data_IF_951775423766
#
_entry.id   IF_951775423766
#
_cell.length_a   1.000
_cell.length_b   1.000
_cell.length_c   1.000
_cell.angle_alpha   90.00
_cell.angle_beta   90.00
_cell.angle_gamma   90.00
#
_symmetry.space_group_name_H-M   'P 1'
#
loop_
_entity.id
_entity.type
_entity.pdbx_description
1 polymer ?
#
# COMPACT_ATOMS: atom_id res chain seq x y z
N UNK A 1 -29.55 -65.76 4.64
CA UNK A 1 -30.17 -65.06 3.66
C UNK A 1 -30.10 -63.66 4.98
N UNK A 2 -29.53 -62.56 4.73
CA UNK A 2 -29.36 -61.72 5.53
C UNK A 2 -30.04 -60.43 5.80
N UNK A 3 -30.70 -60.28 6.73
CA UNK A 3 -31.11 -58.74 7.32
C UNK A 3 -30.78 -58.06 7.99
N UNK A 4 -29.20 -57.93 6.74
CA UNK A 4 -29.05 -56.67 7.07
C UNK A 4 -28.58 -55.71 6.09
N UNK A 5 -29.14 -55.31 5.40
CA UNK A 5 -29.50 -54.36 3.78
C UNK A 5 -30.61 -53.20 3.85
N UNK A 6 -30.87 -53.24 5.25
CA UNK A 6 -32.15 -52.07 5.37
C UNK A 6 -31.89 -50.93 6.28
N UNK A 7 -30.15 -50.96 6.24
CA UNK A 7 -30.36 -49.42 7.94
C UNK A 7 -29.79 -48.10 7.03
N UNK A 8 -29.02 -48.19 5.68
CA UNK A 8 -28.10 -47.69 5.45
C UNK A 8 -28.98 -46.64 4.36
N UNK A 9 -29.79 -46.45 4.03
CA UNK A 9 -30.48 -45.71 3.18
C UNK A 9 -31.41 -44.28 3.48
N UNK A 10 -31.44 -44.32 4.77
CA UNK A 10 -32.51 -43.25 5.29
C UNK A 10 -31.65 -42.13 5.93
N UNK A 11 -30.02 -41.78 6.11
CA UNK A 11 -29.54 -41.03 6.11
C UNK A 11 -28.79 -40.03 5.50
N UNK A 12 -29.75 -40.48 4.41
CA UNK A 12 -29.11 -38.83 3.29
C UNK A 12 -30.18 -38.07 2.39
N UNK A 13 -31.14 -37.38 3.31
CA UNK A 13 -31.55 -36.62 2.62
C UNK A 13 -32.08 -35.28 3.67
N UNK A 14 -31.37 -34.93 4.76
CA UNK A 14 -31.77 -33.21 4.93
C UNK A 14 -30.70 -32.70 3.98
N UNK A 15 -31.60 -31.90 3.13
CA UNK A 15 -30.57 -31.39 2.65
C UNK A 15 -30.53 -30.21 3.49
N UNK A 16 -29.09 -30.12 3.68
CA UNK A 16 -28.90 -28.79 4.49
C UNK A 16 -29.13 -27.44 3.97
N UNK A 17 -30.28 -26.88 4.89
CA UNK A 17 -30.41 -25.78 4.26
C UNK A 17 -29.42 -24.85 4.03
N UNK A 18 -28.70 -23.99 2.75
CA UNK A 18 -27.83 -23.01 2.69
C UNK A 18 -28.26 -21.98 3.22
N UNK A 19 -27.25 -21.82 4.19
CA UNK A 19 -27.51 -20.22 5.00
C UNK A 19 -27.65 -19.01 4.04
N UNK A 20 -28.49 -17.68 4.19
CA UNK A 20 -29.46 -16.70 3.79
C UNK A 20 -29.03 -15.48 4.67
N UNK A 21 -27.55 -14.81 4.16
CA UNK A 21 -27.18 -13.69 4.75
C UNK A 21 -28.27 -11.85 4.04
N UNK A 22 -28.97 -11.53 4.07
CA UNK A 22 -30.06 -10.63 4.01
C UNK A 22 -29.60 -9.14 4.26
N UNK A 23 -28.72 -8.42 3.79
CA UNK A 23 -28.10 -6.72 3.96
C UNK A 23 -29.24 -6.19 3.99
N UNK A 24 -30.11 -6.45 3.34
CA UNK A 24 -31.45 -5.06 3.18
C UNK A 24 -31.96 -5.41 4.48
N UNK A 25 -31.85 -6.48 5.37
CA UNK A 25 -32.63 -6.37 6.89
C UNK A 25 -31.31 -5.25 7.74
N UNK A 26 -30.40 -5.59 7.41
CA UNK A 26 -28.75 -4.86 8.08
C UNK A 26 -29.29 -3.21 7.69
N UNK A 27 -29.89 -3.08 6.38
CA UNK A 27 -30.12 -1.39 6.33
C UNK A 27 -30.77 -1.10 6.77
N UNK A 28 -32.21 -1.55 6.94
CA UNK A 28 -33.66 -1.11 7.46
C UNK A 28 -33.05 -1.36 9.55
N UNK A 29 -32.50 -2.05 9.66
CA UNK A 29 -32.03 -2.62 11.63
C UNK A 29 -31.19 -1.20 11.48
N UNK A 30 -30.39 -0.82 10.61
CA UNK A 30 -29.57 -0.13 11.13
C UNK A 30 -29.81 1.36 10.97
N UNK A 31 -31.03 1.82 10.17
CA UNK A 31 -31.31 3.12 9.67
C UNK A 31 -32.25 2.86 11.72
N UNK A 32 -33.17 2.47 11.84
CA UNK A 32 -33.58 2.22 12.80
C UNK A 32 -33.26 2.24 14.72
N UNK A 33 -32.16 2.05 14.66
CA UNK A 33 -30.89 1.73 15.56
C UNK A 33 -30.43 3.49 15.54
N UNK A 34 -29.48 3.90 14.83
CA UNK A 34 -29.16 5.15 14.59
C UNK A 34 -30.47 6.41 15.12
N UNK A 35 -31.55 6.09 14.51
CA UNK A 35 -32.86 7.06 14.91
C UNK A 35 -33.03 6.69 16.42
N UNK A 36 -33.22 5.31 16.92
CA UNK A 36 -32.86 5.40 18.38
C UNK A 36 -32.05 5.70 19.35
N UNK A 37 -30.56 5.39 18.85
CA UNK A 37 -29.45 6.00 19.10
C UNK A 37 -29.46 7.52 19.04
N UNK A 38 -30.05 8.05 18.27
CA UNK A 38 -30.03 10.09 18.48
C UNK A 38 -31.16 10.08 19.12
N UNK A 39 -32.25 9.74 19.21
CA UNK A 39 -32.87 10.12 20.58
C UNK A 39 -33.08 10.46 21.47
N UNK A 40 -32.28 8.93 21.84
CA UNK A 40 -31.92 8.63 23.52
C UNK A 40 -30.75 9.01 23.65
N UNK A 41 -29.97 9.91 22.92
CA UNK A 41 -28.91 10.75 23.29
C UNK A 41 -29.20 11.56 24.75
N UNK A 42 -28.87 11.52 25.66
CA UNK A 42 -28.70 12.70 26.60
C UNK A 42 -27.56 13.43 26.60
N UNK A 43 -27.46 14.76 26.69
CA UNK A 43 -26.17 15.78 26.89
C UNK A 43 -25.65 15.11 28.07
N UNK A 44 -25.98 15.13 29.16
CA UNK A 44 -25.34 14.93 30.44
C UNK A 44 -25.26 13.71 30.83
N UNK A 45 -24.91 12.34 29.82
CA UNK A 45 -24.19 11.18 29.81
C UNK A 45 -24.03 10.57 28.59
N UNK A 46 -22.59 10.95 28.10
CA UNK A 46 -22.01 10.00 26.78
C UNK A 46 -21.56 8.72 26.86
N UNK A 47 -22.12 7.85 26.64
CA UNK A 47 -21.62 6.13 26.78
C UNK A 47 -20.40 6.11 25.36
N UNK A 48 -19.30 7.20 25.57
CA UNK A 48 -18.38 7.28 24.65
C UNK A 48 -17.31 7.87 25.39
N UNK A 49 -16.22 8.06 24.61
CA UNK A 49 -14.93 9.18 24.76
C UNK A 49 -15.05 10.31 24.80
N UNK A 50 -14.59 11.15 25.36
CA UNK A 50 -14.77 12.40 25.93
C UNK A 50 -15.23 12.79 27.09
N UNK A 51 -16.21 13.96 27.36
CA UNK A 51 -16.66 14.63 28.42
C UNK A 51 -18.10 14.75 27.45
N UNK A 52 -18.77 14.54 29.11
CA UNK A 52 -20.34 15.41 28.97
C UNK A 52 -20.57 16.64 28.22
N UNK A 53 -21.75 17.02 27.66
CA UNK A 53 -22.52 18.20 27.22
C UNK A 53 -20.72 19.16 26.35
N UNK A 54 -19.88 18.28 25.69
CA UNK A 54 -18.62 18.94 24.29
C UNK A 54 -19.46 18.09 23.30
N UNK A 55 -19.99 19.31 22.32
CA UNK A 55 -19.77 18.77 21.02
C UNK A 55 -19.37 17.23 20.47
N UNK A 56 -20.05 16.36 19.76
CA UNK A 56 -19.73 15.46 19.30
C UNK A 56 -18.43 15.38 18.22
N UNK A 57 -17.48 14.81 18.06
CA UNK A 57 -16.49 15.13 17.48
C UNK A 57 -16.01 14.15 16.01
N UNK A 58 -16.87 13.02 16.44
CA UNK A 58 -16.65 11.84 16.02
C UNK A 58 -17.66 10.81 15.84
N UNK A 59 -18.51 10.88 14.66
CA UNK A 59 -19.54 8.94 14.75
C UNK A 59 -18.80 7.77 14.82
N UNK A 60 -18.56 7.14 15.39
CA UNK A 60 -18.11 5.81 14.78
C UNK A 60 -19.41 4.49 15.21
N UNK A 61 -19.00 3.81 13.64
CA UNK A 61 -19.96 2.32 13.79
C UNK A 61 -19.04 1.19 13.43
N UNK A 62 -18.93 0.89 15.07
CA UNK A 62 -18.20 -0.33 15.31
C UNK A 62 -18.42 -1.81 14.59
N UNK A 63 -18.05 -2.77 14.54
CA UNK A 63 -18.98 -3.97 14.23
C UNK A 63 -17.69 -5.06 14.11
N UNK A 64 -18.40 -5.83 14.47
CA UNK A 64 -17.66 -7.43 14.25
C UNK A 64 -18.56 -9.05 14.06
N UNK A 65 -18.09 -9.70 13.13
CA UNK A 65 -18.92 -10.33 12.25
C UNK A 65 -18.88 -11.66 12.62
N UNK A 66 -17.71 -12.04 13.04
CA UNK A 66 -16.76 -13.42 13.22
C UNK A 66 -17.74 -14.31 14.64
N UNK A 67 -16.77 -13.63 16.01
CA UNK A 67 -16.87 -14.14 17.01
C UNK A 67 -18.09 -13.95 17.68
N UNK A 68 -18.69 -12.41 17.75
CA UNK A 68 -20.01 -12.51 18.50
C UNK A 68 -21.53 -12.40 17.68
N UNK A 69 -20.92 -11.53 16.53
CA UNK A 69 -21.70 -10.68 15.43
C UNK A 69 -22.57 -9.25 15.98
N UNK A 70 -21.87 -8.29 16.30
CA UNK A 70 -22.52 -6.86 17.27
C UNK A 70 -22.44 -5.86 16.21
N UNK A 71 -23.22 -4.94 16.31
CA UNK A 71 -22.82 -3.66 15.95
C UNK A 71 -22.33 -2.61 17.43
N UNK A 72 -22.11 -1.44 16.95
CA UNK A 72 -21.65 -0.59 17.85
C UNK A 72 -21.78 1.04 17.50
N UNK A 73 -22.74 1.85 18.39
CA UNK A 73 -22.44 3.30 17.53
C UNK A 73 -22.20 4.16 18.65
N UNK A 74 -20.69 4.51 18.76
CA UNK A 74 -20.01 5.68 19.29
C UNK A 74 -20.25 6.89 19.46
N UNK A 75 -20.42 7.90 20.10
CA UNK A 75 -20.18 9.48 19.88
C UNK A 75 -18.91 9.75 20.47
N UNK A 76 -18.38 10.22 20.01
CA UNK A 76 -16.78 10.51 20.79
C UNK A 76 -16.87 12.15 20.31
N UNK A 77 -16.60 12.71 21.93
CA UNK A 77 -16.75 13.97 22.33
C UNK A 77 -15.23 14.64 22.30
N UNK A 78 -14.40 13.55 22.29
CA UNK A 78 -13.02 14.28 22.58
C UNK A 78 -12.26 15.58 21.36
N UNK A 79 -11.78 16.77 21.87
CA UNK A 79 -10.91 17.61 21.10
C UNK A 79 -10.04 16.85 20.46
N UNK A 80 -9.48 16.00 21.01
CA UNK A 80 -8.49 15.24 19.93
C UNK A 80 -9.30 13.54 19.22
N UNK A 81 -10.33 13.65 18.99
CA UNK A 81 -11.13 12.66 17.98
C UNK A 81 -10.08 12.10 16.95
N UNK A 82 -9.66 10.91 17.11
CA UNK A 82 -9.23 10.53 15.54
C UNK A 82 -9.44 8.81 15.14
N UNK A 83 -9.18 8.13 14.22
CA UNK A 83 -9.08 6.96 14.32
C UNK A 83 -7.71 5.92 15.21
N UNK A 84 -8.23 6.07 16.43
CA UNK A 84 -7.15 5.49 17.15
C UNK A 84 -7.60 4.32 18.37
N UNK A 85 -8.62 4.10 17.51
CA UNK A 85 -9.48 3.03 18.13
C UNK A 85 -9.97 2.82 19.88
N UNK A 86 -10.17 4.18 20.54
CA UNK A 86 -10.48 4.00 21.98
C UNK A 86 -11.68 3.96 21.57
N UNK A 87 -13.04 3.92 20.51
CA UNK A 87 -14.23 3.23 20.98
C UNK A 87 -14.50 2.18 21.10
N UNK A 88 -13.39 1.15 20.92
CA UNK A 88 -13.49 -0.66 21.81
C UNK A 88 -13.75 -0.54 22.67
N UNK A 89 -13.52 0.76 23.85
CA UNK A 89 -13.73 0.59 25.39
C UNK A 89 -14.95 1.11 26.00
N UNK A 90 -15.82 0.96 25.14
CA UNK A 90 -17.63 1.71 25.01
C UNK A 90 -18.08 0.61 24.11
N UNK A 91 -17.87 -0.69 23.69
CA UNK A 91 -18.03 -1.66 22.75
C UNK A 91 -19.83 -2.03 23.82
N UNK A 92 -19.68 -2.73 25.09
CA UNK A 92 -20.45 -3.31 25.77
C UNK A 92 -21.39 -2.87 25.90
N UNK A 93 -22.00 -1.01 26.24
CA UNK A 93 -22.63 0.02 26.60
C UNK A 93 -23.76 -0.29 25.17
N UNK A 94 -23.01 0.02 24.01
CA UNK A 94 -23.37 0.49 22.70
C UNK A 94 -23.83 -0.54 22.08
N UNK A 95 -23.53 -2.15 22.19
CA UNK A 95 -23.48 -3.04 21.39
C UNK A 95 -25.22 -3.25 21.41
N UNK A 96 -25.46 -3.74 20.00
CA UNK A 96 -26.01 -4.88 19.63
C UNK A 96 -26.01 -5.89 18.61
N UNK A 97 -26.69 -6.99 19.15
CA UNK A 97 -26.51 -8.55 18.59
C UNK A 97 -26.75 -8.28 17.37
N UNK A 98 -26.15 -8.83 16.25
CA UNK A 98 -26.91 -9.39 15.38
C UNK A 98 -26.11 -10.93 14.45
N UNK A 99 -26.56 -11.21 14.89
CA UNK A 99 -26.14 -12.96 15.02
C UNK A 99 -26.50 -13.58 13.82
N UNK A 100 -26.98 -13.30 12.70
CA UNK A 100 -26.70 -13.49 11.21
C UNK A 100 -25.69 -13.53 10.88
N UNK A 101 -24.69 -12.26 11.17
CA UNK A 101 -23.46 -11.85 10.77
C UNK A 101 -22.43 -13.04 10.98
N UNK A 102 -22.46 -13.65 12.56
CA UNK A 102 -21.47 -14.44 13.02
C UNK A 102 -22.49 -15.80 12.27
N UNK A 103 -23.41 -16.20 12.60
CA UNK A 103 -24.10 -17.48 11.54
C UNK A 103 -23.09 -17.56 10.13
N UNK A 104 -23.14 -16.58 9.16
CA UNK A 104 -22.86 -16.55 7.79
C UNK A 104 -21.39 -16.93 8.43
N UNK A 105 -20.37 -15.91 9.25
CA UNK A 105 -19.30 -16.21 8.78
C UNK A 105 -18.92 -17.98 9.20
N UNK A 106 -19.47 -18.22 10.75
CA UNK A 106 -19.45 -19.39 10.77
C UNK A 106 -19.58 -20.79 10.10
N UNK A 107 -20.67 -20.24 8.97
CA UNK A 107 -21.09 -21.21 7.95
C UNK A 107 -20.20 -21.49 6.56
N UNK A 108 -19.50 -19.89 6.55
CA UNK A 108 -18.35 -19.88 5.31
C UNK A 108 -17.10 -20.33 5.42
N UNK A 109 -16.67 -19.92 6.53
CA UNK A 109 -15.35 -19.84 7.13
C UNK A 109 -15.12 -21.29 8.36
N UNK A 110 -15.58 -21.49 9.35
CA UNK A 110 -15.41 -22.60 9.83
C UNK A 110 -16.21 -24.36 9.53
N UNK A 111 -17.56 -24.02 8.82
CA UNK A 111 -18.15 -25.19 8.33
C UNK A 111 -17.47 -25.54 6.59
N UNK A 112 -16.86 -24.61 6.27
CA UNK A 112 -16.74 -24.26 4.96
C UNK A 112 -17.95 -24.77 3.52
N UNK A 113 -19.06 -23.95 4.37
CA UNK A 113 -20.55 -24.47 3.55
C UNK A 113 -20.52 -23.19 2.82
N UNK A 114 -20.83 -23.00 1.97
CA UNK A 114 -21.09 -21.74 0.80
C UNK A 114 -22.59 -21.05 1.30
N UNK A 115 -22.63 -19.63 1.16
CA UNK A 115 -24.01 -19.35 2.02
C UNK A 115 -24.05 -18.75 0.64
N UNK A 116 -25.70 -17.92 0.98
CA UNK A 116 -26.28 -17.02 -0.27
C UNK A 116 -26.58 -15.25 0.42
N UNK A 117 -25.79 -14.52 0.07
CA UNK A 117 -25.61 -13.23 0.12
C UNK A 117 -26.71 -12.82 -0.63
N UNK A 118 -27.78 -11.72 -0.14
CA UNK A 118 -28.62 -10.50 -0.64
C UNK A 118 -28.03 -9.48 -0.30
N UNK A 119 -28.06 -8.74 -1.57
CA UNK A 119 -27.04 -7.01 -1.22
C UNK A 119 -28.39 -5.93 -0.77
N UNK A 120 -28.12 -4.95 -0.74
CA UNK A 120 -28.68 -3.84 -0.43
C UNK A 120 -29.54 -3.49 -1.75
N UNK A 121 -29.40 -3.53 -2.96
CA UNK A 121 -29.64 -3.60 -3.54
C UNK A 121 -30.86 -4.54 -4.59
N UNK A 122 -30.74 -5.73 -3.71
CA UNK A 122 -31.94 -6.76 -3.90
C UNK A 122 -30.71 -8.18 -4.97
N UNK A 123 -29.46 -7.51 -5.26
CA UNK A 123 -28.84 -8.73 -6.49
C UNK A 123 -28.07 -9.97 -5.11
N UNK A 124 -28.15 -11.35 -5.29
CA UNK A 124 -27.99 -12.13 -4.99
C UNK A 124 -26.10 -12.26 -5.32
N UNK A 125 -25.78 -13.21 -4.78
CA UNK A 125 -23.87 -13.85 -4.48
C UNK A 125 -24.38 -14.72 -3.66
N UNK A 126 -23.68 -15.65 -4.23
CA UNK A 126 -23.44 -16.91 -3.93
C UNK A 126 -21.63 -16.86 -3.11
N UNK A 127 -21.70 -17.13 -2.08
CA UNK A 127 -19.96 -16.89 -1.23
C UNK A 127 -19.63 -18.69 -0.99
N UNK A 128 -18.67 -18.85 -1.35
CA UNK A 128 -17.86 -20.15 -0.89
C UNK A 128 -16.61 -20.48 -0.20
N UNK A 129 -15.83 -21.55 -0.54
CA UNK A 129 -14.33 -21.82 -0.44
C UNK A 129 -13.74 -20.78 -0.88
N UNK A 130 -13.18 -20.16 -1.79
CA UNK A 130 -12.75 -18.75 -2.43
C UNK A 130 -12.64 -17.75 -1.77
N UNK A 131 -14.02 -17.33 -1.00
CA UNK A 131 -13.86 -16.02 -0.20
C UNK A 131 -13.43 -15.97 1.11
N UNK A 132 -12.27 -14.99 0.92
CA UNK A 132 -11.48 -14.37 2.02
C UNK A 132 -12.73 -13.79 3.02
N UNK A 133 -12.08 -13.59 4.34
CA UNK A 133 -12.53 -13.47 5.62
C UNK A 133 -12.84 -11.88 5.74
N UNK A 134 -11.98 -11.05 4.58
CA UNK A 134 -11.96 -9.72 4.22
C UNK A 134 -12.86 -8.87 3.33
N UNK A 135 -12.97 -9.55 1.89
CA UNK A 135 -14.54 -9.83 1.71
C UNK A 135 -15.39 -9.61 1.97
N UNK A 136 -16.02 -10.59 2.94
CA UNK A 136 -17.11 -10.41 3.17
C UNK A 136 -17.20 -9.48 4.62
N UNK A 137 -16.08 -8.87 5.36
CA UNK A 137 -15.80 -8.02 6.27
C UNK A 137 -16.14 -6.84 4.86
N UNK A 138 -15.86 -6.70 3.95
CA UNK A 138 -15.83 -5.21 2.91
C UNK A 138 -17.09 -5.30 2.72
N UNK A 139 -17.82 -6.54 2.38
CA UNK A 139 -19.27 -6.36 1.92
C UNK A 139 -20.32 -5.70 3.48
N UNK A 140 -20.16 -6.02 4.15
CA UNK A 140 -21.27 -5.99 6.03
C UNK A 140 -20.53 -4.41 6.12
N UNK A 141 -19.43 -4.04 6.13
CA UNK A 141 -18.63 -2.52 6.20
C UNK A 141 -19.28 -1.89 5.56
N UNK A 142 -18.86 -2.43 4.20
CA UNK A 142 -20.00 -1.29 3.00
C UNK A 142 -21.34 -0.56 3.18
N UNK A 143 -21.85 -1.99 3.70
CA UNK A 143 -23.51 -1.90 4.05
C UNK A 143 -23.49 -0.25 4.90
N UNK A 144 -23.02 -0.90 6.16
CA UNK A 144 -22.83 0.24 7.21
C UNK A 144 -22.37 1.60 7.08
N UNK A 145 -21.78 1.51 6.22
CA UNK A 145 -21.16 2.92 5.68
C UNK A 145 -22.36 3.64 4.67
N UNK A 146 -22.65 3.14 3.71
CA UNK A 146 -23.99 3.76 2.79
C UNK A 146 -24.75 3.87 3.49
N UNK A 147 -25.10 3.14 5.01
CA UNK A 147 -26.35 3.48 5.65
C UNK A 147 -25.71 4.92 6.37
N UNK A 148 -25.11 5.03 6.53
CA UNK A 148 -24.44 6.07 7.56
C UNK A 148 -23.93 7.51 7.09
N UNK A 149 -23.62 7.17 5.98
CA UNK A 149 -23.77 8.22 4.73
C UNK A 149 -25.21 8.56 4.56
N UNK A 150 -26.26 7.59 4.57
CA UNK A 150 -27.39 8.28 3.88
C UNK A 150 -28.16 8.91 5.36
N UNK A 151 -28.08 8.34 6.50
CA UNK A 151 -28.34 9.22 7.68
C UNK A 151 -27.75 10.66 7.83
N UNK A 152 -26.34 10.90 7.43
CA UNK A 152 -25.59 12.17 7.36
C UNK A 152 -26.53 13.09 6.27
N UNK A 153 -26.60 12.87 5.36
CA UNK A 153 -27.52 13.43 3.99
C UNK A 153 -28.61 13.89 4.43
N UNK A 154 -29.35 12.92 4.99
CA UNK A 154 -30.52 13.13 5.29
C UNK A 154 -31.02 14.64 6.24
N UNK A 155 -29.97 15.06 7.20
CA UNK A 155 -29.88 15.43 8.65
C UNK A 155 -30.33 14.60 9.55
N UNK A 156 -30.26 13.50 9.50
CA UNK A 156 -31.11 12.29 10.32
C UNK A 156 -29.93 12.94 12.28
N UNK A 157 -28.78 13.04 11.75
CA UNK A 157 -28.16 13.97 12.69
C UNK A 157 -28.23 15.48 13.27
N UNK A 158 -29.35 16.04 12.82
CA UNK A 158 -29.28 17.18 13.14
C UNK A 158 -29.47 18.17 14.46
N UNK A 159 -30.39 17.00 15.47
CA UNK A 159 -30.90 17.23 16.87
C UNK A 159 -29.58 16.93 17.36
N UNK A 160 -28.99 16.48 17.25
CA UNK A 160 -27.73 16.13 18.18
C UNK A 160 -26.68 17.52 18.09
N UNK A 161 -25.38 17.52 19.18
CA UNK A 161 -24.65 18.51 19.31
C UNK A 161 -23.73 18.19 18.44
N UNK A 162 -23.18 18.37 17.47
CA UNK A 162 -22.17 17.81 16.60
C UNK A 162 -21.31 19.56 16.17
N UNK A 163 -20.27 18.85 16.00
CA UNK A 163 -19.14 19.80 15.99
C UNK A 163 -19.17 20.48 14.49
N UNK A 164 -18.81 21.69 14.04
CA UNK A 164 -18.55 21.48 12.69
C UNK A 164 -17.50 20.65 11.96
N UNK A 165 -16.79 20.12 12.27
CA UNK A 165 -15.53 19.11 11.95
C UNK A 165 -16.01 18.15 12.43
N UNK A 166 -16.97 17.74 12.67
CA UNK A 166 -17.19 16.24 13.01
C UNK A 166 -17.13 15.46 11.88
N UNK A 167 -16.74 13.86 11.89
CA UNK A 167 -16.43 12.69 10.76
C UNK A 167 -17.24 11.78 11.14
N UNK A 168 -16.97 10.43 10.34
CA UNK A 168 -17.83 9.42 10.38
C UNK A 168 -17.14 8.42 10.03
N UNK A 169 -17.10 7.01 10.57
CA UNK A 169 -16.06 6.18 10.59
C UNK A 169 -17.17 4.93 10.53
N UNK A 170 -16.66 4.23 10.25
CA UNK A 170 -16.76 2.69 10.11
C UNK A 170 -15.77 1.59 10.12
N UNK A 171 -15.92 1.19 11.49
CA UNK A 171 -14.54 0.33 11.54
C UNK A 171 -15.35 -1.15 11.84
N UNK A 172 -14.56 -2.42 11.42
CA UNK A 172 -14.09 -3.69 11.60
C UNK A 172 -13.11 -4.14 13.05
N UNK A 173 -14.06 -4.65 14.17
CA UNK A 173 -13.01 -4.47 14.91
C UNK A 173 -11.57 -5.58 15.25
N UNK A 174 -11.55 -6.31 14.53
CA UNK A 174 -9.91 -6.97 14.02
C UNK A 174 -9.59 -6.37 13.01
N UNK A 175 -9.69 -5.09 12.02
CA UNK A 175 -9.37 -4.73 11.30
C UNK A 175 -9.33 -4.84 9.79
N UNK A 176 -10.17 -6.10 9.76
CA UNK A 176 -10.79 -6.18 8.36
C UNK A 176 -11.20 -4.97 7.14
N UNK A 177 -11.97 -4.32 7.94
CA UNK A 177 -12.67 -2.76 6.92
C UNK A 177 -12.48 -1.59 7.80
N UNK A 178 -11.86 -0.83 7.26
CA UNK A 178 -11.71 0.58 7.59
C UNK A 178 -12.60 1.88 6.89
N UNK A 179 -13.13 2.67 6.91
CA UNK A 179 -13.63 3.77 6.36
C UNK A 179 -13.95 5.24 7.29
N UNK A 180 -13.33 6.11 6.56
CA UNK A 180 -13.55 7.39 7.20
C UNK A 180 -14.01 8.41 6.61
N UNK A 181 -15.20 9.40 6.31
CA UNK A 181 -15.17 10.39 5.62
C UNK A 181 -14.38 11.78 5.84
N UNK A 182 -13.40 11.98 6.73
CA UNK A 182 -12.51 12.51 6.81
C UNK A 182 -11.34 12.26 6.36
N UNK A 183 -11.02 10.57 5.94
CA UNK A 183 -9.84 9.82 5.15
C UNK A 183 -10.03 10.17 3.80
N UNK A 184 -11.42 10.15 3.68
CA UNK A 184 -11.95 10.70 2.13
C UNK A 184 -11.55 12.04 1.57
N UNK A 185 -10.85 12.52 2.32
CA UNK A 185 -9.87 13.64 1.44
C UNK A 185 -8.94 12.90 -0.06
N UNK A 186 -9.29 12.37 -0.86
CA UNK A 186 -9.34 12.28 -1.87
C UNK A 186 -8.08 10.81 -1.22
N UNK A 187 -8.36 9.40 -1.73
CA UNK A 187 -7.57 8.35 -1.75
C UNK A 187 -7.01 8.59 -3.09
N UNK A 188 -5.98 10.00 -3.44
CA UNK A 188 -5.60 9.66 -4.58
C UNK A 188 -5.83 8.70 -5.40
N UNK A 189 -6.67 8.59 -7.09
CA UNK A 189 -6.82 7.00 -7.38
C UNK A 189 -4.82 7.18 -7.88
N UNK A 190 -4.00 5.85 -8.51
CA UNK A 190 -3.10 6.09 -8.96
C UNK A 190 -2.66 6.74 -9.92
N UNK A 191 -4.03 6.81 -10.57
CA UNK A 191 -3.92 8.07 -11.94
C UNK A 191 -3.89 9.62 -11.84
N UNK A 192 -4.73 9.75 -10.42
CA UNK A 192 -4.39 11.43 -10.02
C UNK A 192 -3.13 11.53 -9.34
N UNK A 193 -2.00 10.65 -8.81
CA UNK A 193 -1.24 10.53 -8.03
C UNK A 193 -0.08 10.73 -9.41
N UNK A 194 -0.34 9.83 -10.46
CA UNK A 194 0.47 10.34 -11.59
C UNK A 194 0.36 11.60 -12.24
N UNK A 195 -0.15 11.69 -12.46
CA UNK A 195 -0.79 13.39 -12.88
C UNK A 195 -0.62 14.27 -11.94
N UNK A 196 -0.09 14.12 -10.90
CA UNK A 196 0.27 15.03 -9.96
C UNK A 196 1.72 15.29 -9.85
N UNK A 197 2.40 13.97 -10.08
CA UNK A 197 3.89 13.76 -10.64
C UNK A 197 4.10 14.90 -11.93
N UNK A 198 3.13 14.42 -12.85
CA UNK A 198 3.46 15.03 -14.63
C UNK A 198 3.34 16.64 -14.24
N UNK A 199 2.16 17.13 -13.43
CA UNK A 199 1.46 18.35 -13.60
C UNK A 199 1.58 18.96 -14.62
N UNK A 200 3.01 20.57 -14.95
CA UNK A 200 2.70 21.10 -15.93
C UNK A 200 4.03 20.63 -17.01
N UNK A 201 4.66 19.69 -16.40
CA UNK A 201 6.31 19.17 -17.00
C UNK A 201 6.55 19.14 -18.40
N UNK A 202 5.48 18.41 -19.32
CA UNK A 202 5.41 18.44 -20.46
C UNK A 202 5.18 19.54 -21.72
N UNK A 203 4.68 20.44 -20.41
CA UNK A 203 4.65 21.50 -21.22
C UNK A 203 6.46 22.04 -21.46
N UNK A 204 7.46 22.21 -20.61
CA UNK A 204 8.83 22.63 -20.06
C UNK A 204 9.62 22.04 -21.58
N UNK A 205 10.72 22.82 -21.36
CA UNK A 205 11.98 22.66 -22.36
C UNK A 205 12.45 21.28 -22.02
N UNK A 206 12.65 20.49 -23.02
CA UNK A 206 13.55 18.99 -22.84
C UNK A 206 14.64 18.78 -21.66
N UNK A 207 15.24 20.28 -21.41
CA UNK A 207 16.38 19.93 -20.14
C UNK A 207 15.53 20.21 -18.87
N UNK A 208 14.71 21.39 -18.71
CA UNK A 208 13.81 21.19 -17.95
C UNK A 208 12.67 20.27 -17.08
N UNK A 209 12.53 18.87 -18.49
CA UNK A 209 11.56 18.11 -18.05
C UNK A 209 12.81 16.77 -17.12
N UNK A 210 13.83 17.07 -18.01
CA UNK A 210 15.08 15.97 -17.17
C UNK A 210 15.39 16.71 -15.87
N UNK A 211 15.19 18.02 -15.66
CA UNK A 211 15.54 18.42 -14.49
C UNK A 211 14.81 17.75 -13.39
N UNK A 212 13.37 18.00 -14.21
CA UNK A 212 12.24 17.79 -13.01
C UNK A 212 11.95 16.03 -12.69
N UNK A 213 12.53 15.19 -13.37
CA UNK A 213 12.28 13.83 -13.00
C UNK A 213 13.16 13.39 -12.31
N UNK A 214 14.61 14.20 -12.79
CA UNK A 214 16.16 13.68 -11.82
C UNK A 214 15.50 14.11 -10.14
N UNK A 215 15.15 15.47 -10.23
CA UNK A 215 14.10 16.14 -8.94
C UNK A 215 13.86 15.36 -8.55
N UNK A 216 12.95 14.44 -9.12
CA UNK A 216 11.52 13.32 -8.04
C UNK A 216 12.60 12.10 -7.84
N UNK A 217 13.66 11.46 -8.46
CA UNK A 217 14.56 10.48 -8.02
C UNK A 217 15.30 10.87 -7.30
N UNK A 218 16.07 12.28 -6.97
CA UNK A 218 17.05 12.71 -5.79
C UNK A 218 15.69 12.95 -4.76
N UNK A 219 14.62 12.98 -4.50
CA UNK A 219 13.30 13.22 -3.27
C UNK A 219 13.55 11.90 -2.86
N UNK A 220 13.09 11.16 -3.85
CA UNK A 220 12.64 9.47 -3.19
C UNK A 220 13.92 8.84 -2.65
N UNK A 221 15.26 9.19 -3.72
CA UNK A 221 16.22 8.62 -3.15
C UNK A 221 16.75 8.77 -1.20
N UNK A 222 16.44 10.28 -1.39
CA UNK A 222 16.74 10.62 0.12
C UNK A 222 15.76 10.18 0.88
N UNK A 223 14.77 9.67 0.40
CA UNK A 223 13.46 9.50 1.57
C UNK A 223 12.43 10.18 2.07
N UNK A 224 12.64 11.66 1.39
CA UNK A 224 11.74 12.52 0.94
C UNK A 224 10.27 12.69 0.63
N UNK A 225 10.22 11.57 -0.63
CA UNK A 225 8.92 10.92 -1.26
C UNK A 225 8.34 9.72 -0.45
N UNK A 226 7.42 10.02 0.93
CA UNK A 226 6.66 9.70 1.67
C UNK A 226 5.37 9.54 2.17
N UNK A 227 5.05 10.51 1.30
CA UNK A 227 3.65 11.16 1.86
C UNK A 227 2.24 10.38 1.31
N UNK A 228 2.40 9.34 -0.11
CA UNK A 228 1.28 8.53 -0.69
C UNK A 228 1.33 7.41 -0.51
N UNK A 229 0.56 6.77 -0.44
CA UNK A 229 0.25 5.23 -0.60
C UNK A 229 0.80 4.45 -2.07
N UNK A 230 0.75 5.40 -3.12
CA UNK A 230 1.10 5.26 -4.22
C UNK A 230 2.95 5.67 -4.74
N UNK A 231 3.21 6.30 -3.70
CA UNK A 231 5.23 6.79 -3.76
C UNK A 231 5.97 5.64 -4.32
N UNK A 232 5.31 3.94 -3.77
CA UNK A 232 6.45 3.14 -4.71
C UNK A 232 6.21 2.88 -6.15
N UNK A 233 5.42 3.80 -6.74
CA UNK A 233 4.71 4.39 -8.77
C UNK A 233 6.07 5.27 -9.03
N UNK A 234 6.45 5.85 -8.22
CA UNK A 234 7.20 7.21 -8.58
C UNK A 234 8.26 7.14 -9.09
N UNK A 235 9.54 6.18 -8.45
CA UNK A 235 10.69 5.89 -9.72
C UNK A 235 11.00 5.62 -11.16
N UNK A 236 9.70 4.41 -11.31
CA UNK A 236 9.46 3.34 -12.60
C UNK A 236 8.70 4.76 -13.75
N UNK A 237 7.68 5.47 -13.09
CA UNK A 237 7.32 6.66 -13.44
C UNK A 237 8.64 7.54 -14.08
N UNK A 238 9.42 7.96 -13.20
CA UNK A 238 10.25 9.05 -13.25
C UNK A 238 11.23 8.53 -14.79
N UNK A 239 11.49 7.24 -14.63
CA UNK A 239 12.62 6.40 -15.27
C UNK A 239 11.40 6.43 -16.87
N UNK A 240 10.32 5.86 -16.93
CA UNK A 240 9.62 5.64 -17.92
C UNK A 240 9.67 6.91 -18.88
N UNK A 241 9.16 8.14 -18.21
CA UNK A 241 9.29 9.83 -18.64
C UNK A 241 10.94 9.91 -19.68
N UNK A 242 11.40 9.63 -18.18
CA UNK A 242 13.25 9.99 -19.09
C UNK A 242 13.85 9.61 -20.35
N UNK A 243 13.14 7.89 -20.35
CA UNK A 243 13.59 7.27 -21.57
C UNK A 243 13.06 8.00 -22.86
N UNK A 244 11.15 8.53 -22.58
CA UNK A 244 10.80 9.07 -23.40
C UNK A 244 11.75 10.03 -24.13
N UNK A 245 12.50 10.89 -23.45
CA UNK A 245 13.23 11.95 -23.08
C UNK A 245 14.63 11.38 -24.30
N UNK A 246 14.63 10.54 -24.85
CA UNK A 246 15.85 10.04 -25.33
C UNK A 246 17.41 9.67 -24.47
N UNK A 247 18.31 9.93 -25.77
CA UNK A 247 19.76 9.88 -25.09
C UNK A 247 20.22 10.85 -24.43
N UNK A 248 19.80 12.42 -24.31
CA UNK A 248 19.94 13.78 -23.73
C UNK A 248 19.77 13.47 -21.86
N UNK A 249 19.10 12.50 -21.96
CA UNK A 249 18.74 12.00 -20.43
C UNK A 249 19.62 11.19 -19.83
N UNK A 250 20.68 10.51 -20.28
CA UNK A 250 21.38 9.41 -20.12
C UNK A 250 22.42 10.39 -19.11
N UNK A 251 23.17 11.22 -19.95
CA UNK A 251 24.42 12.01 -18.65
C UNK A 251 23.45 12.91 -17.32
N UNK A 252 22.46 13.53 -17.24
CA UNK A 252 22.29 13.79 -15.87
C UNK A 252 21.52 12.16 -15.14
N UNK A 253 21.25 11.06 -15.59
CA UNK A 253 20.27 10.05 -14.67
C UNK A 253 21.86 9.48 -14.76
N UNK A 254 23.47 9.27 -15.10
CA UNK A 254 24.84 8.78 -14.76
C UNK A 254 24.79 9.68 -13.77
N UNK A 255 24.58 11.07 -13.77
CA UNK A 255 25.00 11.96 -12.65
C UNK A 255 24.38 11.86 -11.06
N UNK A 256 23.19 11.54 -11.61
CA UNK A 256 22.18 11.26 -10.07
C UNK A 256 22.93 9.85 -9.81
N UNK A 257 22.80 8.46 -10.64
CA UNK A 257 23.64 7.52 -9.55
C UNK A 257 25.17 8.03 -9.22
N UNK A 258 25.67 8.23 -9.64
CA UNK A 258 27.06 8.51 -9.43
C UNK A 258 27.41 9.43 -7.85
N UNK A 259 26.38 10.48 -7.60
CA UNK A 259 25.79 10.89 -6.46
C UNK A 259 25.43 10.20 -5.61
N UNK A 260 24.75 8.93 -5.67
CA UNK A 260 24.08 7.99 -4.68
C UNK A 260 25.46 6.43 -4.43
N UNK A 261 25.75 6.54 -5.69
CA UNK A 261 26.79 4.99 -5.88
C UNK A 261 28.35 5.38 -4.81
N UNK A 262 28.33 6.38 -3.85
CA UNK A 262 29.04 6.20 -2.44
C UNK A 262 28.44 5.75 -1.07
N UNK A 263 27.11 5.96 -1.68
CA UNK A 263 26.39 5.29 -0.33
C UNK A 263 26.08 3.74 -0.24
N UNK A 264 26.52 3.42 1.22
CA UNK A 264 25.29 1.83 1.57
C UNK A 264 23.94 1.77 0.89
N UNK A 265 23.72 0.76 0.16
CA UNK A 265 22.51 0.13 -0.60
C UNK A 265 21.81 -0.24 0.50
N UNK A 266 22.05 -1.07 1.38
CA UNK A 266 21.34 -1.64 2.70
C UNK A 266 21.64 -1.06 4.25
N UNK A 267 21.32 -0.83 5.43
CA UNK A 267 20.86 -0.54 6.20
C UNK A 267 21.25 -1.47 7.29
N UNK A 268 22.43 -1.71 7.68
CA UNK A 268 22.86 -2.89 8.59
C UNK A 268 23.98 -3.96 6.92
N UNK A 269 24.73 -5.23 7.85
CA UNK A 269 25.55 -5.73 7.06
C UNK A 269 25.87 -7.64 7.99
N UNK A 270 24.62 -7.76 8.59
CA UNK A 270 24.73 -8.92 9.88
C UNK A 270 23.65 -10.49 9.20
N UNK A 271 24.25 -10.84 8.82
CA UNK A 271 23.16 -11.69 9.21
C UNK A 271 21.90 -12.27 9.99
N UNK A 272 21.97 -11.71 10.90
CA UNK A 272 21.00 -11.58 11.68
C UNK A 272 20.10 -10.83 11.73
N UNK A 273 20.19 -10.02 11.45
CA UNK A 273 19.33 -8.40 11.54
C UNK A 273 18.65 -8.71 10.43
N UNK A 274 17.02 -7.76 10.25
CA UNK A 274 16.79 -7.36 8.82
C UNK A 274 17.37 -6.49 8.24
N UNK A 275 17.74 -6.83 6.99
CA UNK A 275 18.37 -6.19 6.11
C UNK A 275 17.23 -5.08 5.65
N UNK A 276 17.46 -4.06 5.68
CA UNK A 276 16.49 -2.77 4.86
C UNK A 276 17.23 -1.84 3.80
N UNK A 277 16.36 -2.26 2.85
CA UNK A 277 17.01 -1.72 1.73
C UNK A 277 16.84 -0.23 1.84
N UNK A 278 17.72 0.62 1.66
CA UNK A 278 17.87 2.52 1.80
C UNK A 278 17.24 2.70 0.47
N UNK A 279 16.11 4.00 0.53
CA UNK A 279 15.44 4.30 -0.69
C UNK A 279 15.80 4.86 -1.72
N UNK A 280 17.34 4.94 -1.94
CA UNK A 280 18.31 5.16 -3.28
C UNK A 280 18.34 3.99 -3.74
N UNK A 281 18.01 2.52 -3.19
CA UNK A 281 18.33 1.53 -4.30
C UNK A 281 17.26 0.94 -5.44
N UNK A 282 16.40 1.03 -5.36
CA UNK A 282 15.32 1.17 -6.46
C UNK A 282 15.92 2.10 -7.37
N UNK A 283 15.73 3.35 -7.24
CA UNK A 283 15.98 4.13 -8.40
C UNK A 283 16.92 4.44 -9.13
N UNK A 284 18.50 3.97 -8.17
CA UNK A 284 19.92 3.86 -8.89
C UNK A 284 19.67 2.88 -9.56
N UNK A 285 19.01 1.94 -9.79
CA UNK A 285 18.91 0.56 -10.46
C UNK A 285 18.26 0.56 -11.49
N UNK A 286 16.64 1.18 -11.55
CA UNK A 286 16.20 1.65 -12.59
C UNK A 286 16.82 2.32 -13.69
N UNK A 287 17.65 3.58 -12.81
CA UNK A 287 18.49 4.41 -13.66
C UNK A 287 19.74 3.76 -14.27
N UNK A 288 20.01 2.84 -13.54
CA UNK A 288 20.79 1.91 -14.94
C UNK A 288 20.86 0.99 -15.79
N UNK A 289 19.45 0.27 -15.51
CA UNK A 289 18.52 -0.13 -16.05
C UNK A 289 18.04 0.26 -17.11
N UNK A 290 18.35 1.81 -17.60
CA UNK A 290 17.46 2.78 -18.35
C UNK A 290 18.88 3.38 -19.23
N UNK A 291 20.14 3.38 -18.36
CA UNK A 291 21.43 3.55 -19.60
C UNK A 291 21.73 2.02 -20.04
N UNK A 292 21.63 0.81 -19.59
CA UNK A 292 21.75 -0.35 -19.98
C UNK A 292 21.56 -0.51 -21.21
N UNK A 293 20.03 -0.21 -21.36
CA UNK A 293 19.11 -0.30 -22.61
C UNK A 293 19.19 1.23 -23.64
N UNK A 294 19.79 1.62 -23.65
CA UNK A 294 20.52 3.42 -24.23
C UNK A 294 21.50 2.37 -25.17
N UNK A 295 21.75 3.46 -26.30
CA UNK A 295 22.50 2.94 -27.38
C UNK A 295 23.93 4.17 -27.18
N UNK A 296 23.75 5.19 -25.98
CA UNK A 296 24.77 6.27 -25.71
C UNK A 296 26.39 5.73 -26.12
N UNK A 297 27.43 5.77 -26.68
CA UNK A 297 28.14 5.70 -26.48
C UNK A 297 29.55 6.93 -26.19
N UNK A 298 29.12 8.06 -25.19
CA UNK A 298 29.62 8.84 -25.45
C UNK A 298 30.76 8.83 -24.40
N UNK A 299 32.05 9.12 -24.41
CA UNK A 299 33.39 9.54 -23.66
C UNK A 299 32.38 9.78 -22.21
N UNK A 300 31.71 10.95 -21.81
CA UNK A 300 31.25 11.04 -20.44
C UNK A 300 30.54 10.04 -19.72
N UNK A 301 29.44 9.43 -20.45
CA UNK A 301 28.73 8.14 -19.99
C UNK A 301 30.19 7.23 -19.34
N UNK A 302 30.66 6.63 -20.51
CA UNK A 302 32.25 5.64 -19.94
C UNK A 302 32.84 6.18 -18.84
N UNK A 303 33.00 7.60 -18.78
CA UNK A 303 34.01 7.91 -17.69
C UNK A 303 32.84 8.24 -16.27
N UNK A 304 31.62 8.05 -16.21
CA UNK A 304 30.86 8.53 -15.02
C UNK A 304 30.44 6.81 -14.54
N UNK A 305 30.10 5.79 -15.48
CA UNK A 305 29.90 4.33 -14.98
C UNK A 305 31.57 4.15 -14.47
N UNK A 306 32.56 4.27 -14.97
CA UNK A 306 33.60 4.08 -14.38
C UNK A 306 33.76 4.62 -13.09
N UNK A 307 33.52 5.87 -12.62
CA UNK A 307 33.45 6.04 -11.19
C UNK A 307 32.26 5.95 -10.20
N UNK A 308 30.83 5.70 -11.06
CA UNK A 308 30.34 4.65 -10.41
C UNK A 308 30.57 3.44 -9.77
N UNK A 309 31.42 2.39 -10.76
CA UNK A 309 31.93 1.45 -10.43
C UNK A 309 33.01 1.42 -9.14
N UNK A 310 34.10 2.73 -9.39
CA UNK A 310 34.38 2.55 -8.15
C UNK A 310 34.39 3.63 -6.77
N UNK A 311 33.57 3.92 -7.02
CA UNK A 311 32.45 4.53 -5.69
C UNK A 311 32.16 3.29 -5.09
N UNK A 312 31.42 2.58 -5.51
CA UNK A 312 30.42 1.70 -5.27
C UNK A 312 30.92 0.44 -4.64
N UNK A 313 32.11 -0.20 -5.28
CA UNK A 313 32.91 -0.82 -4.94
C UNK A 313 33.87 -0.44 -3.57
N UNK A 314 34.32 0.77 -3.66
CA UNK A 314 34.78 1.38 -1.99
C UNK A 314 34.18 1.52 -0.99
N UNK A 315 32.85 1.83 -1.28
CA UNK A 315 31.78 1.47 0.14
C UNK A 315 31.44 0.80 0.56
N UNK A 316 31.23 -0.51 -0.23
CA UNK A 316 31.21 -1.95 0.28
C UNK A 316 32.10 -3.10 -0.10
N UNK A 317 33.42 -2.16 0.08
CA UNK A 317 34.97 -2.96 -0.19
C UNK A 317 34.98 -4.52 1.05
N UNK A 318 34.28 -3.43 2.61
CA UNK A 318 34.19 -4.31 3.89
C UNK A 318 33.30 -5.02 4.23
N UNK A 319 32.10 -5.07 3.21
CA UNK A 319 30.42 -5.30 3.87
C UNK A 319 30.16 -6.49 3.30
N UNK A 320 29.37 -7.09 3.88
CA UNK A 320 29.16 -8.43 3.50
C UNK A 320 27.85 -8.74 2.73
N UNK A 321 27.48 -7.58 2.26
CA UNK A 321 26.48 -7.32 1.07
C UNK A 321 27.00 -6.15 0.35
N UNK A 322 27.68 -6.54 -1.02
CA UNK A 322 27.78 -5.27 -1.51
C UNK A 322 26.77 -4.37 -2.08
N UNK A 323 25.46 -4.73 -2.14
CA UNK A 323 24.46 -3.92 -3.08
C UNK A 323 25.08 -4.29 -4.81
N UNK A 324 24.02 -4.09 -5.15
CA UNK A 324 23.64 -4.31 -6.87
C UNK A 324 24.11 -3.47 -7.48
N UNK A 325 24.60 -2.22 -7.52
CA UNK A 325 24.88 -0.83 -8.08
C UNK A 325 26.21 -1.19 -9.04
N UNK A 326 27.50 -1.49 -8.69
CA UNK A 326 28.65 -2.47 -9.27
C UNK A 326 28.28 -2.99 -10.06
N UNK A 327 27.93 -4.09 -10.00
CA UNK A 327 27.28 -4.80 -10.89
C UNK A 327 26.47 -4.69 -11.94
N UNK A 328 25.30 -3.24 -11.59
CA UNK A 328 24.57 -2.72 -13.01
C UNK A 328 25.55 -2.19 -13.86
N UNK A 329 26.75 -0.95 -12.81
CA UNK A 329 27.32 -0.36 -13.80
C UNK A 329 28.72 -0.97 -14.42
N UNK A 330 28.97 -2.08 -14.29
CA UNK A 330 30.07 -3.12 -15.07
C UNK A 330 29.35 -3.87 -16.02
N UNK A 331 27.76 -3.61 -16.27
CA UNK A 331 27.07 -4.58 -17.16
C UNK A 331 26.57 -3.54 -18.57
N UNK A 332 26.45 -2.11 -17.74
CA UNK A 332 26.31 -1.11 -18.72
C UNK A 332 27.88 -1.00 -19.69
N UNK A 333 28.89 -0.72 -18.90
CA UNK A 333 30.20 -0.61 -19.54
C UNK A 333 30.00 -2.12 -20.40
N UNK A 334 30.13 -3.33 -19.88
CA UNK A 334 30.64 -4.54 -21.18
C UNK A 334 29.26 -4.29 -22.08
N UNK A 335 28.27 -4.01 -22.20
CA UNK A 335 27.28 -4.11 -23.18
C UNK A 335 27.19 -2.61 -24.13
N UNK A 336 27.67 -1.50 -23.62
CA UNK A 336 27.97 -0.22 -24.45
C UNK A 336 29.20 -0.16 -25.08
N UNK A 337 30.55 -0.83 -23.77
CA UNK A 337 31.43 -0.21 -24.52
C UNK A 337 32.23 -1.75 -24.69
N UNK A 338 32.79 -2.60 -25.81
CA UNK A 338 33.23 -3.49 -26.33
C UNK A 338 34.62 -3.94 -25.88
N UNK A 339 35.51 -2.82 -24.84
CA UNK A 339 36.36 -3.24 -24.30
C UNK A 339 36.52 -3.77 -23.09
N UNK A 340 35.23 -3.28 -22.34
CA UNK A 340 35.19 -4.34 -21.22
C UNK A 340 34.79 -5.47 -20.64
N UNK A 341 35.14 -6.48 -19.93
CA UNK A 341 34.95 -7.61 -19.20
C UNK A 341 33.21 -7.51 -19.05
N UNK A 342 33.07 -9.08 -18.83
CA UNK A 342 31.51 -9.29 -18.58
C UNK A 342 31.25 -9.08 -17.16
N UNK A 343 30.61 -8.44 -16.16
CA UNK A 343 30.54 -8.68 -14.92
C UNK A 343 30.23 -10.27 -14.47
N UNK A 344 30.89 -10.22 -13.38
CA UNK A 344 31.09 -11.37 -12.63
C UNK A 344 30.31 -11.07 -11.35
N UNK A 345 28.94 -11.34 -11.10
CA UNK A 345 28.24 -11.12 -9.86
C UNK A 345 28.31 -12.01 -8.60
N UNK A 346 28.96 -12.28 -7.32
CA UNK A 346 29.16 -13.28 -6.44
C UNK A 346 27.28 -13.32 -6.11
N UNK A 347 26.78 -14.68 -6.22
CA UNK A 347 25.67 -14.99 -6.22
C UNK A 347 25.31 -15.17 -4.79
N UNK A 348 25.92 -14.82 -3.62
CA UNK A 348 24.89 -14.46 -2.65
C UNK A 348 25.41 -13.37 -1.61
N UNK A 349 25.86 -12.24 -2.39
CA UNK A 349 26.57 -11.20 -1.65
C UNK A 349 26.26 -9.63 -2.95
N UNK A 350 26.30 -9.94 -3.91
CA UNK A 350 26.26 -8.99 -4.84
C UNK A 350 27.50 -8.53 -5.68
N UNK A 351 28.52 -9.32 -4.69
CA UNK A 351 29.80 -8.21 -5.08
C UNK A 351 30.40 -8.71 -6.45
N UNK A 352 30.69 -7.68 -7.01
CA UNK A 352 31.06 -7.41 -8.40
C UNK A 352 33.11 -8.01 -8.30
N UNK A 353 32.85 -9.26 -8.88
CA UNK A 353 33.84 -10.15 -8.42
C UNK A 353 35.50 -9.66 -9.28
N UNK A 354 35.08 -9.35 -10.73
CA UNK A 354 36.70 -8.85 -11.48
C UNK A 354 36.26 -7.36 -11.05
N UNK A 355 35.80 -6.47 -10.41
CA UNK A 355 35.61 -5.38 -9.93
C UNK A 355 37.40 -4.58 -10.18
N UNK A 356 38.42 -5.16 -10.28
CA UNK A 356 39.68 -4.66 -10.57
C UNK A 356 40.25 -4.37 -12.46
N UNK A 357 39.64 -5.10 -12.62
CA UNK A 357 39.94 -5.33 -14.59
C UNK A 357 38.94 -4.01 -14.90
N UNK A 358 38.20 -3.73 -14.34
CA UNK A 358 36.93 -2.18 -14.65
C UNK A 358 38.22 -1.22 -14.36
N UNK A 359 39.37 -1.37 -13.39
CA UNK A 359 40.10 -0.18 -13.04
C UNK A 359 41.54 -0.36 -13.68
N UNK A 360 41.80 -1.35 -13.99
CA UNK A 360 42.93 -1.61 -15.31
C UNK A 360 42.52 -0.80 -16.20
N UNK A 361 41.66 -0.43 -17.07
CA UNK A 361 41.44 -0.35 -18.49
C UNK A 361 41.31 1.05 -18.79
N UNK A 362 40.73 1.77 -17.47
CA UNK A 362 40.65 3.47 -17.73
C UNK A 362 42.33 3.86 -17.60
N UNK A 363 43.61 3.34 -16.85
CA UNK A 363 44.72 3.15 -16.88
C UNK A 363 45.46 3.48 -17.74
N UNK A 364 45.16 2.52 -19.05
CA UNK A 364 45.70 2.13 -20.09
C UNK A 364 45.25 3.71 -21.02
N UNK A 365 44.11 3.75 -21.00
CA UNK A 365 43.79 4.97 -22.37
C UNK A 365 44.76 6.79 -21.69
N UNK A 366 44.35 6.65 -20.70
CA UNK A 366 45.25 7.73 -19.99
C UNK A 366 46.57 8.24 -20.36
N UNK A 367 47.25 7.15 -20.74
CA UNK A 367 48.75 6.94 -21.12
C UNK A 367 48.89 7.37 -22.55
N UNK A 368 48.11 6.77 -23.33
CA UNK A 368 48.11 6.68 -24.29
C UNK A 368 47.44 8.31 -25.14
N UNK A 369 46.75 8.77 -24.33
CA UNK A 369 46.42 10.62 -24.43
C UNK A 369 47.50 11.73 -24.38
N UNK A 370 48.52 11.36 -23.61
CA UNK A 370 49.60 12.27 -22.84
C UNK A 370 50.66 12.00 -24.06
N UNK A 371 50.99 10.98 -24.69
CA UNK A 371 51.96 10.68 -25.26
C UNK A 371 52.07 11.72 -26.98
N UNK A 372 50.77 12.62 -26.92
CA UNK A 372 51.08 13.44 -28.45
C UNK A 372 50.45 14.67 -27.83
#
# INVERSE_FOLDING_TARGET
MNARSRQQSEGSQLANAVMQLDLRRTVSFLQKHIEERIRDYDLCINEGPGGDETPIKQITIGYQFDQAGWLSIVFDTRSTAANDGEWNTFIESNAIEVTDWHNAYSDLVENGSPINLTLPDGSERRLGENTTVKYLAELIGTTIRDVLIHARDEGSFNDLPISEDCFYVVEEHDGAYGWSDHLEVESQSEQAYLDQLEGDVSSKTQDAQIEHWIGLLERIASGKENTSEWAFLAPRYAIERLKELGDDAIVPVLKFVRKWAGKPEFDGDRPKRKIVELPMHAPAIDALMLVCNSSCQVVEVESLLCDIVRRSVKVNSGRKLWGIIPVWAARCLSTLFNQYPKPIQHGSTNKLVNHEEYARIRRTKRRDDTVN
#
